data_IF_106813803101
#
_entry.id   IF_106813803101
#
_cell.length_a   1.000
_cell.length_b   1.000
_cell.length_c   1.000
_cell.angle_alpha   90.00
_cell.angle_beta   90.00
_cell.angle_gamma   90.00
#
_symmetry.space_group_name_H-M   'P 1'
#
loop_
_entity.id
_entity.type
_entity.pdbx_description
1 polymer ?
#
# COMPACT_ATOMS: atom_id res chain seq x y z
N UNK A 1 -18.73 7.17 -8.25
CA UNK A 1 -17.41 6.12 -8.77
C UNK A 1 -17.26 5.35 -8.01
N UNK A 2 -17.18 3.37 -8.82
CA UNK A 2 -17.69 2.57 -7.92
C UNK A 2 -15.96 2.13 -7.22
N UNK A 3 -16.13 2.15 -5.93
CA UNK A 3 -15.36 1.51 -5.12
C UNK A 3 -14.35 1.05 -5.55
N UNK A 4 -14.32 0.12 -6.22
CA UNK A 4 -12.90 -0.73 -7.22
C UNK A 4 -12.38 0.28 -7.94
N UNK A 5 -12.78 0.99 -8.67
CA UNK A 5 -11.73 2.31 -9.52
C UNK A 5 -11.12 2.98 -8.68
N UNK A 6 -11.82 3.46 -7.39
CA UNK A 6 -10.92 4.61 -6.19
C UNK A 6 -10.05 3.34 -5.73
N UNK A 7 -10.12 2.36 -5.57
CA UNK A 7 -9.32 1.23 -4.80
C UNK A 7 -7.69 1.18 -6.27
N UNK A 8 -8.27 1.08 -7.76
CA UNK A 8 -7.26 1.01 -8.31
C UNK A 8 -6.24 2.30 -8.64
N UNK A 9 -7.29 3.94 -9.12
CA UNK A 9 -6.30 4.87 -8.67
C UNK A 9 -5.21 5.23 -7.18
N UNK A 10 -5.79 4.67 -6.07
CA UNK A 10 -5.29 4.94 -4.80
C UNK A 10 -3.70 3.87 -4.75
N UNK A 11 -4.12 3.16 -5.34
CA UNK A 11 -3.18 2.22 -5.44
C UNK A 11 -1.84 1.90 -6.55
N UNK A 12 -2.32 2.42 -7.51
CA UNK A 12 -1.24 3.35 -8.85
C UNK A 12 -0.72 4.29 -8.02
N UNK A 13 -1.43 5.62 -7.40
CA UNK A 13 -1.40 6.36 -6.60
C UNK A 13 0.10 5.89 -5.54
N UNK A 14 -0.12 5.05 -4.94
CA UNK A 14 1.14 4.28 -3.87
C UNK A 14 2.30 4.06 -4.28
N UNK A 15 1.88 3.49 -5.32
CA UNK A 15 3.05 3.14 -5.94
C UNK A 15 4.03 3.95 -7.07
N UNK A 16 3.47 5.09 -7.06
CA UNK A 16 4.02 6.15 -7.68
C UNK A 16 4.68 7.11 -6.77
N UNK A 17 4.07 7.06 -5.32
CA UNK A 17 4.28 8.28 -4.36
C UNK A 17 5.62 7.57 -3.77
N UNK A 18 5.03 6.78 -3.21
CA UNK A 18 6.93 5.73 -2.60
C UNK A 18 8.00 5.55 -3.94
N UNK A 19 7.60 5.04 -5.00
CA UNK A 19 8.18 5.22 -6.47
C UNK A 19 9.61 6.71 -6.13
N UNK A 20 8.68 7.58 -6.30
CA UNK A 20 8.84 8.90 -6.39
C UNK A 20 10.03 8.97 -4.95
N UNK A 21 9.66 8.82 -3.95
CA UNK A 21 10.23 8.88 -2.95
C UNK A 21 11.93 7.97 -2.46
N UNK A 22 11.35 7.01 -3.18
CA UNK A 22 12.40 5.92 -3.18
C UNK A 22 13.43 6.86 -3.98
N UNK A 23 12.95 7.24 -5.46
CA UNK A 23 14.21 8.28 -6.21
C UNK A 23 14.53 8.88 -5.60
N UNK A 24 14.16 9.96 -4.83
CA UNK A 24 14.59 10.93 -4.08
C UNK A 24 15.52 10.58 -2.99
N UNK A 25 15.67 9.50 -1.99
CA UNK A 25 16.20 9.02 -1.45
C UNK A 25 17.81 8.81 -2.13
N UNK A 26 17.83 8.28 -3.21
CA UNK A 26 18.74 7.97 -3.94
C UNK A 26 19.18 8.86 -4.46
N UNK A 27 18.31 9.86 -5.08
CA UNK A 27 19.54 10.91 -5.34
C UNK A 27 19.70 12.20 -4.74
N UNK A 28 19.55 12.13 -2.85
CA UNK A 28 20.06 12.51 -2.00
C UNK A 28 20.77 12.02 -1.37
N UNK A 29 21.52 10.70 -1.29
CA UNK A 29 22.53 9.61 -0.99
C UNK A 29 22.39 8.97 -0.01
N UNK A 30 20.82 8.56 0.39
CA UNK A 30 20.59 8.33 1.15
C UNK A 30 19.17 8.66 2.49
N UNK A 31 18.69 8.06 3.13
CA UNK A 31 17.71 8.12 3.66
C UNK A 31 17.77 9.14 4.96
N UNK A 32 17.17 10.21 4.79
CA UNK A 32 17.08 11.29 5.85
C UNK A 32 17.90 12.72 4.76
N UNK A 33 18.18 12.27 4.09
CA UNK A 33 19.50 13.46 3.17
C UNK A 33 18.08 14.61 2.29
N UNK A 34 17.02 13.81 1.84
CA UNK A 34 15.60 14.45 1.04
C UNK A 34 15.28 14.75 1.98
N UNK A 35 14.39 15.70 1.34
CA UNK A 35 13.28 17.49 2.28
C UNK A 35 11.84 16.28 1.31
N UNK A 36 11.88 15.81 0.51
CA UNK A 36 10.49 15.26 -0.18
C UNK A 36 10.58 13.56 0.55
N UNK A 37 11.18 13.02 1.47
CA UNK A 37 11.22 11.92 1.81
C UNK A 37 9.80 11.80 2.83
N UNK A 38 9.68 11.97 3.76
CA UNK A 38 8.37 12.61 4.74
C UNK A 38 7.01 12.79 3.89
N UNK A 39 7.36 13.90 3.11
CA UNK A 39 6.29 14.20 2.58
C UNK A 39 5.92 13.11 1.28
N UNK A 40 6.08 12.46 0.60
CA UNK A 40 6.00 11.65 -0.36
C UNK A 40 5.83 9.90 0.86
N UNK A 41 5.96 9.82 1.66
CA UNK A 41 5.85 9.02 2.74
C UNK A 41 4.37 8.93 2.76
N UNK A 42 3.83 9.95 3.33
CA UNK A 42 3.20 10.08 4.33
C UNK A 42 1.68 10.66 2.93
N UNK A 43 2.27 10.72 1.76
CA UNK A 43 1.09 10.99 0.96
C UNK A 43 0.35 9.35 0.17
N UNK A 44 1.97 8.92 -0.04
CA UNK A 44 1.56 7.35 -0.41
C UNK A 44 1.06 6.52 0.82
N UNK A 45 1.59 6.69 2.09
CA UNK A 45 0.43 6.17 3.02
C UNK A 45 -0.67 6.04 3.23
N UNK A 46 -1.25 7.48 2.50
CA UNK A 46 -2.67 7.94 2.52
C UNK A 46 -3.62 7.33 1.42
N UNK A 47 -2.38 7.42 0.22
CA UNK A 47 -3.43 6.66 -1.02
C UNK A 47 -3.57 4.91 -0.70
N UNK A 48 -2.24 4.45 0.19
CA UNK A 48 -2.43 2.89 0.61
C UNK A 48 -3.31 2.72 1.38
N UNK A 49 -4.36 3.65 2.48
CA UNK A 49 -5.44 2.85 3.34
C UNK A 49 -6.28 3.49 2.32
N UNK A 50 -6.39 4.51 1.72
CA UNK A 50 -7.81 4.91 0.40
C UNK A 50 -7.71 3.49 -0.20
N UNK A 51 -6.55 2.98 -0.58
CA UNK A 51 -6.89 1.61 -1.74
C UNK A 51 -7.67 0.24 -0.65
N UNK A 52 -6.90 0.27 0.87
CA UNK A 52 -7.32 -1.09 1.36
C UNK A 52 -8.80 -0.94 2.21
N UNK A 53 -9.00 0.72 1.99
CA UNK A 53 -10.72 0.54 2.59
C UNK A 53 -11.69 0.80 1.46
N UNK A 54 -11.37 1.32 0.54
CA UNK A 54 -11.90 1.20 -0.72
C UNK A 54 -12.35 -0.23 -1.13
N UNK A 55 -11.24 -1.40 -1.13
CA UNK A 55 -10.88 -2.57 -1.60
C UNK A 55 -12.14 -3.57 -0.56
N UNK A 56 -11.97 -3.37 1.12
CA UNK A 56 -13.00 -3.76 2.11
C UNK A 56 -14.19 -3.12 1.82
N UNK A 57 -14.36 -2.11 1.78
CA UNK A 57 -15.96 -1.52 0.92
C UNK A 57 -16.45 -2.14 -0.14
N UNK A 58 -15.38 -2.81 -1.14
CA UNK A 58 -16.17 -3.23 -2.36
C UNK A 58 -16.53 -4.96 -1.80
N UNK A 59 -15.82 -5.34 -1.25
CA UNK A 59 -15.87 -7.05 -0.98
C UNK A 59 -17.23 -7.07 0.13
N UNK A 60 -17.84 -6.05 0.61
CA UNK A 60 -18.81 -5.82 1.39
C UNK A 60 -19.62 -5.01 0.82
N UNK A 61 -20.58 -5.05 -0.50
CA UNK A 61 -21.19 -4.25 -0.93
C UNK A 61 -22.30 -5.10 -0.54
N UNK A 62 -23.99 -4.50 -0.15
CA UNK A 62 -24.97 -5.48 0.14
C UNK A 62 -24.92 -5.74 1.48
N UNK A 63 -24.10 -5.93 2.07
CA UNK A 63 -23.94 -6.28 3.79
C UNK A 63 -24.06 -5.14 4.45
N UNK A 64 -24.96 -5.53 5.32
CA UNK A 64 -25.44 -4.08 6.27
C UNK A 64 -24.34 -3.40 7.11
N UNK A 65 -24.60 -1.62 7.76
CA UNK A 65 -23.61 -1.10 7.48
C UNK A 65 -22.66 -1.33 9.01
N UNK A 66 -22.59 -2.13 9.59
CA UNK A 66 -21.69 -2.32 10.88
C UNK A 66 -21.02 -3.34 10.28
N UNK A 67 -20.91 -4.12 9.03
CA UNK A 67 -20.23 -5.21 8.92
C UNK A 67 -19.33 -4.37 7.88
N UNK A 68 -19.81 -3.66 6.92
CA UNK A 68 -19.11 -2.37 6.60
C UNK A 68 -18.07 -1.40 7.19
N UNK A 69 -18.83 -0.72 8.05
CA UNK A 69 -17.81 -0.17 9.04
C UNK A 69 -16.56 -1.49 9.75
N UNK A 70 -16.97 -2.34 10.40
CA UNK A 70 -16.23 -3.15 10.83
C UNK A 70 -15.34 -3.78 10.25
N UNK A 71 -15.38 -4.42 8.68
CA UNK A 71 -14.18 -5.12 7.70
C UNK A 71 -13.60 -3.23 7.36
N UNK A 72 -13.99 -2.59 7.50
CA UNK A 72 -12.95 -1.07 6.93
C UNK A 72 -11.80 -0.86 8.23
N UNK A 73 -12.67 -1.11 9.31
CA UNK A 73 -11.57 -0.95 10.84
C UNK A 73 -10.90 -2.36 10.66
N UNK A 74 -10.84 -3.43 10.14
CA UNK A 74 -10.37 -5.13 10.14
C UNK A 74 -9.22 -4.24 9.06
N UNK A 75 -9.97 -3.80 7.64
CA UNK A 75 -8.59 -3.90 6.94
C UNK A 75 -7.79 -2.92 6.80
N UNK A 76 -8.06 -1.81 7.74
CA UNK A 76 -6.59 -0.68 8.18
C UNK A 76 -6.03 -1.34 9.04
N UNK A 77 -6.74 -1.98 10.35
CA UNK A 77 -5.73 -2.27 11.57
C UNK A 77 -4.89 -3.52 10.37
N UNK A 78 -5.35 -4.18 9.80
CA UNK A 78 -4.42 -5.32 9.28
C UNK A 78 -3.72 -5.19 7.88
N UNK A 79 -3.80 -3.72 7.38
CA UNK A 79 -3.07 -2.88 6.01
C UNK A 79 -1.43 -2.31 7.01
N UNK A 80 -1.75 -2.02 8.13
CA UNK A 80 -0.51 -1.41 9.23
C UNK A 80 -0.04 -2.57 9.77
N UNK A 81 -0.56 -3.40 10.59
CA UNK A 81 -0.63 -4.66 10.76
C UNK A 81 0.91 -5.33 9.79
N UNK A 82 0.38 -5.87 8.62
CA UNK A 82 1.13 -6.38 7.01
C UNK A 82 2.39 -5.38 7.38
N UNK A 83 2.12 -3.93 7.35
CA UNK A 83 3.60 -3.10 6.81
C UNK A 83 4.24 -3.08 8.04
N UNK A 84 3.95 -3.13 9.74
CA UNK A 84 4.79 -3.74 9.99
C UNK A 84 5.30 -4.52 10.38
N UNK A 85 4.91 -5.82 10.37
CA UNK A 85 5.25 -7.29 9.99
C UNK A 85 6.26 -7.61 8.70
N UNK A 86 6.10 -6.98 7.66
CA UNK A 86 7.00 -7.36 6.79
C UNK A 86 8.08 -6.15 7.07
N UNK A 87 7.79 -4.87 7.25
CA UNK A 87 8.83 -4.26 8.51
C UNK A 87 9.68 -4.73 9.26
N UNK A 88 9.86 -5.63 9.79
CA UNK A 88 9.91 -6.61 10.98
C UNK A 88 10.58 -7.79 10.79
N UNK A 89 9.72 -8.14 9.66
CA UNK A 89 10.32 -9.57 9.27
C UNK A 89 11.91 -8.97 7.78
N UNK A 90 11.55 -8.13 7.51
CA UNK A 90 12.90 -7.18 6.47
C UNK A 90 13.94 -7.00 7.66
N UNK A 91 13.83 -6.70 9.20
CA UNK A 91 15.15 -6.84 9.75
C UNK A 91 15.77 -7.43 10.63
N UNK A 92 14.70 -8.78 10.37
CA UNK A 92 15.55 -9.84 9.70
C UNK A 92 16.32 -10.33 9.62
N UNK A 93 16.41 -10.19 8.03
CA UNK A 93 16.99 -10.49 6.93
C UNK A 93 18.02 -9.74 6.51
N UNK A 94 17.90 -8.10 6.78
CA UNK A 94 19.18 -7.38 6.87
C UNK A 94 20.06 -7.47 7.74
N UNK A 95 21.12 -7.90 6.34
CA UNK A 95 22.83 -7.77 7.00
C UNK A 95 23.11 -6.63 7.62
N UNK A 96 23.52 -6.96 8.61
CA UNK A 96 24.35 -5.10 9.35
C UNK A 96 25.67 -5.13 8.26
N UNK A 97 25.40 -4.65 7.55
CA UNK A 97 26.59 -3.79 6.63
C UNK A 97 26.36 -2.41 6.73
N UNK A 98 27.32 -1.61 7.17
CA UNK A 98 27.50 -0.25 7.29
C UNK A 98 27.13 0.65 5.81
N UNK A 99 25.66 1.24 5.56
CA UNK A 99 25.66 2.47 4.61
C UNK A 99 24.53 1.83 3.79
N UNK A 100 23.59 0.76 3.91
CA UNK A 100 22.42 0.33 2.88
C UNK A 100 21.33 -0.49 3.72
N UNK A 101 21.44 -0.36 4.62
CA UNK A 101 19.91 -1.27 5.87
C UNK A 101 18.75 -0.42 5.34
N UNK A 102 19.16 0.73 4.48
CA UNK A 102 17.67 1.53 4.14
C UNK A 102 16.93 0.88 2.70
N UNK A 103 18.31 0.45 2.00
CA UNK A 103 17.30 -0.07 0.95
C UNK A 103 16.50 -1.33 1.10
N UNK A 104 16.77 -1.67 2.15
CA UNK A 104 15.82 -2.63 2.60
C UNK A 104 14.17 -2.30 3.79
N UNK A 105 14.58 -1.46 4.28
CA UNK A 105 13.36 -0.65 4.60
C UNK A 105 12.51 -0.12 3.67
N UNK A 106 13.05 0.37 2.10
CA UNK A 106 12.06 0.62 0.89
C UNK A 106 11.67 -0.66 0.67
N UNK A 107 12.12 -1.47 0.19
CA UNK A 107 11.80 -2.64 -0.18
C UNK A 107 10.42 -3.37 0.47
N UNK A 108 10.24 -3.19 1.20
CA UNK A 108 8.91 -3.53 2.36
C UNK A 108 7.83 -2.78 1.88
N UNK A 109 7.94 -1.57 1.65
CA UNK A 109 6.84 -0.54 1.47
C UNK A 109 6.87 -0.93 -0.30
N UNK A 110 7.44 -1.18 -1.05
CA UNK A 110 7.56 -1.94 -2.66
C UNK A 110 6.45 -3.21 -2.56
N UNK A 111 6.85 -4.42 -1.38
CA UNK A 111 6.30 -5.09 -1.54
C UNK A 111 4.82 -5.26 -0.94
N UNK A 112 4.38 -4.32 -0.27
CA UNK A 112 3.51 -4.22 0.47
C UNK A 112 2.11 -3.22 -0.83
N UNK A 113 2.89 -2.19 -1.54
CA UNK A 113 2.20 -1.56 -2.34
C UNK A 113 1.66 -2.54 -3.41
N UNK A 114 3.12 -3.34 -4.11
CA UNK A 114 2.72 -3.81 -5.22
C UNK A 114 1.58 -5.52 -4.84
N UNK A 115 1.78 -5.92 -3.89
CA UNK A 115 1.07 -6.55 -2.98
C UNK A 115 -0.44 -5.78 -3.96
N UNK A 116 -0.77 -5.09 -2.61
CA UNK A 116 -2.43 -4.19 -2.86
C UNK A 116 -2.51 -3.90 -4.17
N UNK A 117 -1.95 -3.33 -4.71
CA UNK A 117 -2.13 -3.19 -6.51
C UNK A 117 -2.43 -4.46 -7.42
N UNK A 118 -1.93 -5.67 -7.00
CA UNK A 118 -1.97 -6.97 -7.51
C UNK A 118 -3.35 -7.41 -7.10
N UNK A 119 -3.70 -7.36 -5.82
CA UNK A 119 -4.81 -7.91 -5.30
C UNK A 119 -5.92 -6.84 -5.84
N UNK A 120 -6.10 -5.35 -6.10
CA UNK A 120 -7.09 -4.80 -7.18
C UNK A 120 -7.80 -4.82 -8.31
N UNK A 121 -5.98 -5.42 -8.74
CA UNK A 121 -6.12 -5.70 -10.75
C UNK A 121 -7.10 -6.90 -10.32
N UNK A 122 -6.66 -8.02 -10.05
CA UNK A 122 -6.76 -9.20 -9.75
C UNK A 122 -8.74 -9.33 -9.29
N UNK A 123 -8.89 -8.45 -8.41
CA UNK A 123 -10.11 -8.26 -7.55
C UNK A 123 -11.41 -7.96 -8.88
N UNK A 124 -10.81 -6.33 -9.27
CA UNK A 124 -11.46 -5.57 -10.81
C UNK A 124 -11.76 -6.67 -11.82
N UNK A 125 -10.78 -7.80 -12.30
CA UNK A 125 -10.58 -8.46 -13.16
C UNK A 125 -12.05 -9.42 -13.18
N UNK A 126 -12.01 -10.07 -12.00
CA UNK A 126 -13.08 -10.77 -11.07
C UNK A 126 -14.36 -10.68 -11.60
N UNK A 127 -14.77 -9.03 -11.21
CA UNK A 127 -16.21 -8.31 -11.51
C UNK A 127 -16.52 -7.89 -12.33
N UNK A 128 -15.36 -7.96 -13.39
CA UNK A 128 -15.72 -7.34 -15.00
C UNK A 128 -16.03 -9.06 -15.35
N UNK A 129 -15.55 -10.17 -15.44
CA UNK A 129 -16.13 -11.42 -16.09
C UNK A 129 -17.18 -11.90 -15.50
N UNK A 130 -17.91 -11.89 -13.89
CA UNK A 130 -18.92 -11.97 -13.25
C UNK A 130 -20.32 -11.00 -13.98
N UNK A 131 -20.08 -9.79 -14.00
CA UNK A 131 -20.76 -9.18 -15.11
C UNK A 131 -21.29 -9.14 -16.68
N UNK A 132 -20.76 -10.20 -17.04
CA UNK A 132 -20.13 -10.60 -18.51
C UNK A 132 -21.64 -11.70 -18.95
N UNK A 133 -21.64 -12.70 -17.53
CA UNK A 133 -22.42 -13.65 -17.84
C UNK A 133 -23.87 -13.31 -17.91
#
# INVERSE_FOLDING_TARGET
MNSTRLALVAAVATVLLWGAKSTAIGIAGGLDLSPWESPLFLAGLLAMLTTVVSLALSLTLGRPGWVRAGSAVLATVTGVGLTLVVAAGVDVWATPGPGRHWVWSEVNLWVGALAALGLVVVLRRRHLTEGAS
#
